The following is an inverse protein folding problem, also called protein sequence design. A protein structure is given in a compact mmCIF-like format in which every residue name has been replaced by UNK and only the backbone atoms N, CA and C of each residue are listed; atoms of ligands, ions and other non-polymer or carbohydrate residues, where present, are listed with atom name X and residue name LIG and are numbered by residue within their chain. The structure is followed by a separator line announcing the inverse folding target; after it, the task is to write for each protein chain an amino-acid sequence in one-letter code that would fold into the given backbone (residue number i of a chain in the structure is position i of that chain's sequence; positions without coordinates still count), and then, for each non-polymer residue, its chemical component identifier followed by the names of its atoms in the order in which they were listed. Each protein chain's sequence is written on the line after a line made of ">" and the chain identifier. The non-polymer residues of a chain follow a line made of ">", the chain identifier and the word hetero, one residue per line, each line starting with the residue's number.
data_IF_048362167898
#
_entry.id   IF_048362167898
#
_cell.length_a   1.000
_cell.length_b   1.000
_cell.length_c   1.000
_cell.angle_alpha   90.00
_cell.angle_beta   90.00
_cell.angle_gamma   90.00
#
_symmetry.space_group_name_H-M   'P 1'
#
loop_
_entity.id
_entity.type
_entity.pdbx_description
1 polymer ?
#
# COMPACT_ATOMS: atom_id res chain seq x y z
N UNK A 1 25.23 5.89 48.05
CA UNK A 1 24.34 6.76 48.18
C UNK A 1 24.32 7.57 47.20
N UNK A 2 23.29 7.61 46.37
CA UNK A 2 23.24 8.81 45.56
C UNK A 2 22.15 10.06 45.95
N UNK A 3 23.09 11.36 45.82
CA UNK A 3 22.32 12.92 46.54
C UNK A 3 21.11 12.69 45.22
N UNK A 4 20.34 13.33 45.98
CA UNK A 4 19.03 13.66 45.05
C UNK A 4 18.95 14.64 43.92
N UNK A 5 19.23 14.20 43.02
CA UNK A 5 19.79 15.75 42.09
C UNK A 5 20.64 15.51 41.04
N UNK A 6 21.20 14.40 41.00
CA UNK A 6 21.81 14.41 39.92
C UNK A 6 21.10 13.59 38.72
N UNK A 7 21.14 14.20 37.32
CA UNK A 7 20.64 13.32 36.36
C UNK A 7 21.41 12.38 36.21
N UNK A 8 21.00 11.23 35.96
CA UNK A 8 21.90 10.05 34.94
C UNK A 8 22.71 10.58 33.44
N UNK A 9 23.95 10.62 34.15
CA UNK A 9 25.15 10.65 32.48
C UNK A 9 24.31 9.77 31.88
N UNK A 10 24.66 10.01 30.18
CA UNK A 10 24.86 8.98 29.65
C UNK A 10 25.36 7.60 29.74
N UNK A 11 26.54 8.06 30.49
CA UNK A 11 27.75 6.64 30.77
C UNK A 11 26.79 6.01 31.98
N UNK A 12 25.62 6.32 32.33
CA UNK A 12 25.05 5.42 33.43
C UNK A 12 23.86 4.39 32.73
N UNK A 13 23.73 5.13 32.07
CA UNK A 13 22.29 4.28 30.91
C UNK A 13 23.33 3.25 30.51
N UNK A 14 24.13 3.43 29.78
CA UNK A 14 25.47 2.71 28.86
C UNK A 14 25.58 1.38 30.38
N UNK A 15 26.41 1.94 31.36
CA UNK A 15 26.74 0.82 32.16
C UNK A 15 25.79 -0.22 33.04
N UNK A 16 24.81 0.37 33.68
CA UNK A 16 23.55 -0.40 34.47
C UNK A 16 22.97 -1.41 33.43
N UNK A 17 22.69 -0.78 32.17
CA UNK A 17 21.72 -1.95 31.45
C UNK A 17 22.18 -3.15 30.61
N UNK A 18 23.61 -2.95 30.51
CA UNK A 18 24.54 -3.96 30.05
C UNK A 18 25.09 -5.30 30.88
N UNK A 19 23.74 -5.98 30.54
CA UNK A 19 23.85 -7.55 30.46
C UNK A 19 25.11 -7.88 29.23
N UNK A 20 25.93 -8.41 28.91
CA UNK A 20 27.14 -8.45 28.23
C UNK A 20 26.47 -8.50 26.81
N UNK A 21 25.24 -8.70 26.27
CA UNK A 21 25.04 -8.74 24.66
C UNK A 21 23.60 -7.56 24.66
N UNK A 22 23.31 -6.59 24.95
CA UNK A 22 21.94 -5.46 24.42
C UNK A 22 22.91 -4.50 24.52
N UNK A 23 23.52 -3.56 23.49
CA UNK A 23 23.90 -2.50 23.23
C UNK A 23 22.50 -1.74 23.00
N UNK A 24 22.86 -0.50 24.02
CA UNK A 24 21.56 0.51 23.56
C UNK A 24 22.29 1.76 23.46
N UNK A 25 21.92 2.48 22.10
CA UNK A 25 22.27 3.87 22.13
C UNK A 25 21.56 4.91 22.26
N UNK A 26 21.93 5.48 23.40
CA UNK A 26 20.88 7.17 23.31
C UNK A 26 21.19 8.15 22.68
N UNK A 27 20.11 8.78 21.75
CA UNK A 27 20.60 9.53 20.73
C UNK A 27 19.41 11.27 20.99
N UNK A 28 20.24 12.26 21.50
CA UNK A 28 19.10 13.42 21.03
C UNK A 28 18.70 13.20 20.45
N UNK A 29 17.76 13.99 20.32
CA UNK A 29 16.62 14.80 18.99
C UNK A 29 17.13 16.04 19.03
N UNK A 30 17.85 16.35 18.15
CA UNK A 30 18.62 17.69 17.53
C UNK A 30 17.76 17.96 15.69
N UNK A 31 18.12 19.21 15.87
CA UNK A 31 17.87 19.57 14.24
C UNK A 31 18.45 18.83 13.29
N UNK A 32 19.88 18.52 14.13
CA UNK A 32 20.89 18.30 12.76
C UNK A 32 20.69 16.41 12.77
N UNK A 33 20.27 15.80 13.48
CA UNK A 33 19.50 14.57 13.53
C UNK A 33 18.49 14.28 12.64
N UNK A 34 17.60 15.29 12.73
CA UNK A 34 16.30 15.44 12.14
C UNK A 34 16.73 15.62 10.53
N UNK A 35 17.54 16.97 10.40
CA UNK A 35 18.16 17.32 8.98
C UNK A 35 18.97 16.10 8.13
N UNK A 36 19.50 15.18 8.84
CA UNK A 36 20.15 14.08 8.57
C UNK A 36 18.95 12.51 8.22
N UNK A 37 17.87 12.51 9.12
CA UNK A 37 17.10 11.62 8.53
C UNK A 37 16.04 12.39 7.30
N UNK A 38 15.61 12.99 7.20
CA UNK A 38 15.21 14.36 5.60
C UNK A 38 16.09 13.76 4.35
N UNK A 39 17.64 14.06 5.27
CA UNK A 39 18.63 13.88 3.74
C UNK A 39 18.36 12.08 3.57
N UNK A 40 17.98 11.33 4.21
CA UNK A 40 18.23 9.88 3.49
C UNK A 40 17.11 9.77 3.29
N UNK A 41 16.04 10.03 3.20
CA UNK A 41 14.68 10.02 2.89
C UNK A 41 14.66 9.79 1.26
N UNK A 42 14.89 8.69 0.66
CA UNK A 42 14.94 8.38 -0.73
C UNK A 42 13.41 9.51 -1.19
N UNK A 43 13.18 10.01 -2.12
CA UNK A 43 11.90 10.29 -3.22
C UNK A 43 11.80 9.30 -3.61
N UNK A 44 10.65 8.48 -3.91
CA UNK A 44 10.51 7.42 -4.16
C UNK A 44 9.53 8.11 -5.43
N UNK A 45 10.24 7.86 -6.15
CA UNK A 45 10.37 8.05 -7.98
C UNK A 45 9.47 6.50 -8.77
N UNK A 46 8.38 6.58 -9.26
CA UNK A 46 7.91 5.33 -9.75
C UNK A 46 8.75 4.92 -10.88
N UNK A 47 8.74 3.66 -10.89
CA UNK A 47 9.59 3.02 -12.12
C UNK A 47 9.67 3.89 -13.85
N UNK A 48 10.38 3.56 -14.56
CA UNK A 48 9.60 4.05 -15.72
C UNK A 48 8.71 3.37 -16.50
N UNK A 49 8.80 2.24 -16.48
CA UNK A 49 8.04 1.39 -17.06
C UNK A 49 6.72 1.24 -16.36
N UNK A 50 6.46 1.63 -15.43
CA UNK A 50 4.77 1.80 -15.27
C UNK A 50 4.67 3.25 -15.86
N UNK A 51 4.77 4.32 -16.15
CA UNK A 51 4.58 5.23 -16.85
C UNK A 51 4.94 5.07 -18.35
N UNK A 52 4.37 3.81 -19.17
CA UNK A 52 4.20 3.67 -20.57
C UNK A 52 2.94 4.35 -20.52
N UNK A 53 2.44 4.94 -22.04
CA UNK A 53 0.88 4.71 -22.15
C UNK A 53 -0.21 4.04 -22.34
N UNK A 54 -0.84 4.36 -22.33
CA UNK A 54 -1.71 2.89 -22.29
C UNK A 54 -1.94 1.98 -23.29
N UNK A 55 -2.19 0.98 -23.46
CA UNK A 55 -2.17 -0.10 -24.29
C UNK A 55 -3.81 0.06 -24.99
N UNK A 56 -3.63 0.09 -26.59
CA UNK A 56 -5.08 -0.07 -26.95
C UNK A 56 -5.75 -1.14 -26.81
N UNK A 57 -6.73 -1.23 -26.81
CA UNK A 57 -8.21 -2.56 -26.16
C UNK A 57 -7.94 -3.10 -27.64
N UNK A 58 -7.47 -4.25 -26.90
CA UNK A 58 -7.48 -5.77 -28.00
C UNK A 58 -8.93 -6.60 -27.32
N UNK A 59 -9.34 -6.94 -28.46
CA UNK A 59 -10.57 -7.95 -28.13
C UNK A 59 -10.38 -9.46 -27.05
N UNK A 60 -10.55 -9.80 -26.80
CA UNK A 60 -9.94 -11.46 -26.25
C UNK A 60 -11.47 -12.21 -26.12
N UNK A 61 -10.75 -13.31 -25.62
CA UNK A 61 -11.40 -14.58 -25.24
C UNK A 61 -12.72 -14.14 -24.42
N UNK A 62 -14.21 -14.67 -24.74
CA UNK A 62 -15.40 -14.25 -23.91
C UNK A 62 -15.83 -12.74 -23.48
N UNK A 63 -15.01 -11.85 -24.56
CA UNK A 63 -16.16 -10.71 -24.59
C UNK A 63 -17.27 -10.42 -25.83
N UNK A 64 -17.71 -10.16 -25.32
CA UNK A 64 -19.35 -9.91 -26.24
C UNK A 64 -19.38 -8.69 -26.87
N UNK A 65 -19.53 -9.27 -28.26
CA UNK A 65 -19.53 -8.20 -28.75
C UNK A 65 -21.05 -7.92 -29.81
N UNK A 66 -21.05 -6.66 -30.06
CA UNK A 66 -22.41 -6.01 -31.18
C UNK A 66 -21.85 -6.19 -32.61
N UNK A 67 -22.47 -6.61 -33.47
CA UNK A 67 -22.05 -6.02 -34.81
C UNK A 67 -23.27 -6.03 -35.77
N UNK A 68 -23.15 -4.65 -36.20
CA UNK A 68 -24.50 -4.22 -36.43
C UNK A 68 -23.44 -3.88 -38.59
N UNK A 69 -24.56 -4.36 -39.29
CA UNK A 69 -24.40 -4.13 -40.57
C UNK A 69 -25.85 -3.40 -40.99
N UNK A 70 -25.37 -2.18 -41.43
CA UNK A 70 -26.63 -1.10 -41.75
C UNK A 70 -26.96 -1.60 -43.28
N UNK A 71 -28.46 -1.33 -43.38
CA UNK A 71 -29.13 -2.13 -43.98
C UNK A 71 -29.44 -3.27 -44.34
N UNK A 72 -29.06 -3.86 -43.06
CA UNK A 72 -28.98 -5.97 -43.25
C UNK A 72 -29.75 -6.03 -41.79
N UNK A 73 -30.65 -5.84 -41.48
CA UNK A 73 -31.05 -6.16 -40.04
C UNK A 73 -30.95 -7.99 -39.61
N UNK A 74 -30.91 -8.80 -40.72
CA UNK A 74 -30.92 -10.37 -40.44
C UNK A 74 -29.50 -10.95 -39.95
N UNK A 75 -28.75 -9.75 -40.21
CA UNK A 75 -26.93 -10.26 -39.95
C UNK A 75 -27.19 -9.36 -38.48
N UNK A 76 -27.52 -8.19 -38.38
CA UNK A 76 -27.36 -7.58 -36.77
C UNK A 76 -28.03 -8.54 -35.74
N UNK A 77 -29.09 -8.94 -35.69
CA UNK A 77 -29.60 -9.57 -34.71
C UNK A 77 -30.12 -11.09 -35.28
N UNK A 78 -29.88 -11.71 -34.01
CA UNK A 78 -30.44 -12.98 -34.35
C UNK A 78 -31.65 -13.15 -34.79
N UNK A 79 -32.68 -14.08 -35.36
CA UNK A 79 -33.97 -13.96 -35.65
C UNK A 79 -34.68 -14.23 -34.01
N UNK A 80 -35.46 -13.60 -33.64
CA UNK A 80 -35.73 -13.54 -32.21
C UNK A 80 -35.91 -12.33 -31.20
N UNK A 81 -37.64 -12.36 -31.26
CA UNK A 81 -37.96 -10.94 -30.50
C UNK A 81 -37.06 -10.82 -29.16
N UNK A 82 -35.68 -11.10 -28.46
CA UNK A 82 -35.90 -10.92 -27.29
C UNK A 82 -35.21 -9.45 -27.93
N UNK A 83 -35.50 -8.11 -26.16
CA UNK A 83 -35.26 -7.31 -26.33
C UNK A 83 -34.07 -6.92 -24.96
N UNK A 84 -33.25 -8.39 -25.03
CA UNK A 84 -32.23 -8.06 -24.31
C UNK A 84 -30.97 -7.97 -24.88
N UNK A 85 -29.90 -7.25 -24.70
CA UNK A 85 -28.92 -6.11 -25.32
C UNK A 85 -27.77 -7.79 -25.25
N UNK A 86 -28.02 -8.65 -24.32
CA UNK A 86 -26.61 -9.61 -24.23
C UNK A 86 -27.81 -10.57 -24.76
N UNK A 87 -28.42 -10.66 -25.17
CA UNK A 87 -28.93 -11.86 -26.21
C UNK A 87 -28.56 -11.57 -27.80
N UNK A 88 -28.47 -10.66 -27.80
CA UNK A 88 -28.03 -10.49 -29.17
C UNK A 88 -26.21 -10.14 -29.55
N UNK A 89 -25.25 -10.31 -28.40
CA UNK A 89 -24.04 -10.30 -28.96
C UNK A 89 -23.46 -11.48 -29.19
N UNK A 90 -22.43 -11.77 -29.80
CA UNK A 90 -21.65 -12.11 -30.62
C UNK A 90 -20.46 -12.91 -29.33
N UNK A 91 -20.33 -14.20 -28.78
CA UNK A 91 -19.45 -14.30 -27.54
C UNK A 91 -18.56 -14.73 -28.96
N UNK A 92 -17.02 -13.97 -28.36
CA UNK A 92 -15.49 -14.59 -28.60
C UNK A 92 -15.24 -15.76 -28.10
N UNK A 93 -14.98 -16.88 -28.61
CA UNK A 93 -15.02 -18.23 -27.78
C UNK A 93 -13.46 -18.58 -27.38
N UNK A 94 -13.26 -19.75 -26.87
CA UNK A 94 -11.87 -19.95 -26.33
C UNK A 94 -10.94 -19.96 -27.66
N UNK A 95 -10.86 -20.09 -28.53
CA UNK A 95 -9.89 -20.64 -29.45
C UNK A 95 -9.88 -18.94 -30.21
N UNK A 96 -10.30 -17.87 -29.43
CA UNK A 96 -10.45 -16.35 -29.99
C UNK A 96 -11.45 -16.43 -31.26
N UNK A 97 -11.86 -17.20 -31.67
CA UNK A 97 -13.13 -16.86 -33.03
C UNK A 97 -14.49 -16.18 -32.38
N UNK A 98 -15.31 -15.91 -33.46
CA UNK A 98 -16.45 -15.84 -33.37
C UNK A 98 -16.83 -16.30 -34.72
N UNK A 99 -18.54 -16.84 -34.52
CA UNK A 99 -18.91 -16.92 -35.45
C UNK A 99 -20.53 -15.61 -36.00
N UNK A 100 -19.74 -15.84 -37.04
CA UNK A 100 -20.76 -14.66 -38.21
C UNK A 100 -21.57 -15.25 -39.12
N UNK A 101 -22.77 -14.41 -39.69
CA UNK A 101 -23.31 -15.62 -40.41
C UNK A 101 -22.32 -14.70 -41.90
N UNK A 102 -23.26 -15.51 -43.23
CA UNK A 102 -22.47 -15.41 -44.54
C UNK A 102 -20.26 -15.96 -44.57
N UNK A 103 -19.72 -15.16 -43.62
CA UNK A 103 -18.47 -15.47 -43.27
C UNK A 103 -17.98 -16.87 -42.12
N UNK A 104 -18.80 -17.13 -41.93
CA UNK A 104 -18.55 -18.33 -40.64
C UNK A 104 -17.44 -17.93 -39.57
N UNK A 105 -16.53 -18.78 -39.18
CA UNK A 105 -15.88 -17.84 -38.43
C UNK A 105 -14.49 -17.35 -38.45
N UNK A 106 -14.79 -15.75 -37.65
CA UNK A 106 -13.78 -14.81 -37.99
C UNK A 106 -12.94 -14.59 -36.46
N UNK A 107 -11.40 -14.49 -37.07
CA UNK A 107 -10.54 -14.27 -36.18
C UNK A 107 -11.04 -13.31 -35.24
N UNK A 108 -11.09 -12.71 -34.06
CA UNK A 108 -11.40 -11.58 -33.20
C UNK A 108 -10.55 -11.25 -32.09
N UNK A 109 -10.06 -12.56 -31.40
CA UNK A 109 -9.06 -12.37 -30.45
C UNK A 109 -7.44 -11.39 -31.12
N UNK A 110 -7.09 -10.46 -30.35
CA UNK A 110 -5.83 -10.24 -30.21
C UNK A 110 -5.99 -9.23 -31.31
N UNK A 111 -7.30 -8.78 -32.08
CA UNK A 111 -7.38 -7.55 -32.49
C UNK A 111 -7.97 -6.38 -32.12
N UNK A 112 -7.96 -5.05 -32.85
CA UNK A 112 -8.45 -3.64 -32.12
C UNK A 112 -9.73 -3.94 -33.07
N UNK A 113 -10.98 -3.38 -32.70
CA UNK A 113 -12.47 -2.72 -32.78
C UNK A 113 -11.84 -2.73 -34.14
N UNK A 114 -10.96 -1.55 -34.37
CA UNK A 114 -11.11 -1.08 -35.98
C UNK A 114 -10.30 -2.43 -37.07
N UNK A 115 -9.96 -3.19 -36.35
CA UNK A 115 -9.02 -4.02 -37.44
C UNK A 115 -10.46 -5.28 -37.49
N UNK A 116 -10.54 -5.85 -36.62
CA UNK A 116 -12.21 -6.95 -36.52
C UNK A 116 -13.54 -5.75 -37.64
N UNK A 117 -13.91 -4.83 -37.56
CA UNK A 117 -15.03 -4.19 -37.97
C UNK A 117 -14.20 -4.07 -39.91
N UNK A 118 -12.97 -4.03 -39.75
CA UNK A 118 -12.15 -3.64 -41.44
C UNK A 118 -12.41 -5.46 -41.74
N UNK A 119 -12.05 -6.36 -41.42
CA UNK A 119 -11.91 -7.81 -41.70
C UNK A 119 -13.27 -8.40 -41.92
N UNK A 120 -14.17 -7.61 -41.31
CA UNK A 120 -15.87 -8.44 -41.44
C UNK A 120 -16.00 -7.79 -42.65
N UNK A 121 -15.87 -6.01 -43.10
CA UNK A 121 -16.21 -5.91 -44.36
C UNK A 121 -15.89 -6.19 -45.29
N UNK A 122 -14.34 -6.49 -45.38
CA UNK A 122 -13.60 -7.18 -46.31
C UNK A 122 -14.75 -8.80 -46.36
N UNK A 123 -14.56 -9.50 -45.61
CA UNK A 123 -15.08 -11.14 -46.08
C UNK A 123 -16.36 -10.91 -46.48
N UNK A 124 -17.48 -9.88 -45.81
CA UNK A 124 -18.77 -9.33 -45.95
C UNK A 124 -18.93 -9.03 -48.00
N UNK A 125 -18.17 -8.32 -48.34
CA UNK A 125 -18.11 -7.54 -49.21
C UNK A 125 -17.98 -8.94 -50.56
N UNK A 126 -18.19 -9.82 -50.22
CA UNK A 126 -18.47 -11.10 -51.79
C UNK A 126 -19.12 -11.67 -51.31
N UNK A 127 -20.56 -11.29 -50.32
CA UNK A 127 -21.69 -11.17 -50.41
C UNK A 127 -22.60 -10.24 -50.64
N UNK A 128 -22.18 -9.22 -50.24
CA UNK A 128 -23.03 -7.69 -50.08
C UNK A 128 -21.95 -6.75 -50.28
N UNK A 129 -22.68 -6.01 -50.91
CA UNK A 129 -21.66 -4.86 -52.32
C UNK A 129 -22.04 -3.70 -51.35
N UNK A 130 -21.09 -3.19 -51.09
CA UNK A 130 -20.06 -2.14 -49.73
C UNK A 130 -20.57 -1.96 -48.91
N UNK A 131 -21.04 -3.12 -47.83
CA UNK A 131 -21.39 -3.59 -46.48
C UNK A 131 -21.03 -2.49 -45.91
N UNK A 132 -21.48 -1.57 -44.82
CA UNK A 132 -20.88 -0.77 -43.50
C UNK A 132 -21.37 -1.63 -42.89
N UNK A 133 -20.63 -1.94 -41.40
CA UNK A 133 -20.27 -2.73 -40.58
C UNK A 133 -19.69 -1.21 -39.65
N UNK A 134 -20.43 -1.72 -38.25
CA UNK A 134 -19.94 -1.00 -37.29
C UNK A 134 -19.76 -1.94 -35.99
N UNK A 135 -18.25 -2.47 -35.05
CA UNK A 135 -18.38 -3.28 -33.62
C UNK A 135 -18.31 -2.52 -32.47
N UNK A 136 -19.22 -2.71 -31.68
CA UNK A 136 -19.07 -2.49 -30.41
C UNK A 136 -18.69 -3.69 -29.55
N UNK A 137 -18.59 -3.63 -28.23
CA UNK A 137 -17.80 -4.00 -26.86
C UNK A 137 -18.97 -4.50 -26.38
N UNK A 138 -20.27 -5.09 -26.07
CA UNK A 138 -21.06 -5.03 -25.27
C UNK A 138 -20.45 -5.44 -23.53
N UNK A 139 -19.97 -6.34 -23.59
CA UNK A 139 -18.71 -6.97 -22.36
C UNK A 139 -17.70 -7.35 -22.31
N UNK A 140 -16.72 -6.52 -21.73
CA UNK A 140 -15.54 -6.93 -21.03
C UNK A 140 -15.48 -7.67 -20.56
N UNK A 141 -14.69 -8.78 -21.02
CA UNK A 141 -14.70 -10.19 -20.20
C UNK A 141 -13.35 -10.69 -20.01
N UNK A 142 -12.40 -10.15 -20.77
CA UNK A 142 -10.86 -10.93 -21.34
C UNK A 142 -10.11 -9.95 -20.67
N UNK A 143 -9.96 -8.95 -20.59
CA UNK A 143 -9.06 -8.44 -19.61
C UNK A 143 -9.46 -7.52 -18.55
N UNK A 144 -8.97 -8.48 -17.46
CA UNK A 144 -9.41 -8.12 -16.00
C UNK A 144 -8.57 -7.91 -14.80
N UNK A 145 -8.52 -6.64 -13.84
CA UNK A 145 -7.32 -6.63 -12.75
C UNK A 145 -8.40 -7.25 -11.62
N UNK A 146 -7.47 -7.50 -10.52
CA UNK A 146 -8.04 -7.75 -9.19
C UNK A 146 -7.51 -7.00 -8.11
N UNK A 147 -8.63 -6.45 -7.36
CA UNK A 147 -8.45 -5.77 -6.51
C UNK A 147 -8.65 -6.07 -5.44
N UNK A 148 -7.41 -6.06 -4.11
CA UNK A 148 -7.76 -6.96 -2.68
C UNK A 148 -7.41 -5.99 -1.97
N UNK A 149 -7.38 -6.56 -0.83
CA UNK A 149 -6.84 -6.05 0.46
C UNK A 149 -7.70 -4.75 1.04
N UNK A 150 -7.30 -3.80 2.27
CA UNK A 150 -8.03 -3.08 2.40
C UNK A 150 -8.85 -2.22 1.80
N UNK A 151 -10.11 -2.63 1.22
CA UNK A 151 -11.25 -2.00 -0.14
C UNK A 151 -12.34 -2.84 0.71
N UNK A 152 -13.55 -1.99 0.22
CA UNK A 152 -14.71 -2.36 0.49
C UNK A 152 -15.60 -3.16 -0.30
N UNK A 153 -15.23 -3.04 -1.32
CA UNK A 153 -15.32 -4.13 -2.72
C UNK A 153 -14.50 -4.77 -3.67
N UNK A 154 -13.66 -6.14 -2.66
CA UNK A 154 -12.63 -6.30 -3.49
C UNK A 154 -13.07 -7.52 -4.46
N UNK A 155 -11.99 -7.57 -5.03
CA UNK A 155 -12.75 -8.42 -6.66
C UNK A 155 -11.94 -7.68 -8.24
N UNK A 156 -12.66 -8.39 -8.92
CA UNK A 156 -12.06 -8.31 -10.78
C UNK A 156 -13.12 -6.92 -11.47
N UNK A 157 -12.03 -6.34 -11.48
CA UNK A 157 -12.81 -5.08 -12.39
C UNK A 157 -12.20 -5.45 -13.83
N UNK A 158 -13.02 -5.21 -14.83
CA UNK A 158 -12.99 -5.30 -16.15
C UNK A 158 -12.11 -4.16 -16.92
N UNK A 159 -11.39 -3.97 -17.85
CA UNK A 159 -10.42 -2.83 -18.28
C UNK A 159 -11.52 -2.76 -19.80
N UNK A 160 -11.81 -1.99 -19.82
CA UNK A 160 -12.32 -1.35 -21.21
C UNK A 160 -11.91 -0.87 -22.34
N UNK A 161 -12.59 0.20 -23.22
CA UNK A 161 -11.81 0.55 -24.09
C UNK A 161 -11.44 1.96 -23.46
N UNK A 162 -11.91 2.43 -22.71
CA UNK A 162 -10.98 3.43 -21.63
C UNK A 162 -10.25 3.15 -20.76
N UNK A 163 -8.83 3.84 -20.92
CA UNK A 163 -7.79 2.94 -19.54
C UNK A 163 -8.14 2.78 -18.66
N UNK A 164 -7.92 1.94 -18.06
CA UNK A 164 -7.92 1.82 -16.60
C UNK A 164 -7.13 2.60 -15.91
N UNK A 165 -6.59 3.12 -15.20
CA UNK A 165 -5.33 3.38 -14.01
C UNK A 165 -5.49 3.25 -12.50
N UNK A 166 -4.45 3.34 -12.12
CA UNK A 166 -4.46 2.82 -10.31
C UNK A 166 -5.73 3.27 -9.60
N UNK A 167 -5.78 4.74 -9.73
CA UNK A 167 -6.21 5.51 -8.99
C UNK A 167 -7.76 5.19 -9.23
N UNK A 168 -8.42 4.81 -10.40
CA UNK A 168 -9.83 4.75 -10.59
C UNK A 168 -10.44 3.71 -10.69
N UNK A 169 -9.39 2.46 -10.36
CA UNK A 169 -9.34 1.05 -9.85
C UNK A 169 -9.61 0.83 -8.31
N UNK A 170 -8.83 1.74 -7.97
CA UNK A 170 -8.91 1.96 -6.44
C UNK A 170 -10.16 2.48 -5.86
N UNK A 171 -10.44 3.97 -6.63
CA UNK A 171 -12.20 4.81 -6.28
C UNK A 171 -13.11 3.79 -6.67
N UNK A 172 -13.38 2.75 -7.53
CA UNK A 172 -14.22 2.03 -7.51
C UNK A 172 -14.12 0.75 -7.02
N UNK A 173 -13.26 0.35 -6.33
CA UNK A 173 -13.45 -0.80 -5.06
C UNK A 173 -13.70 0.02 -4.21
N UNK A 174 -13.19 1.42 -3.88
CA UNK A 174 -13.99 2.04 -2.21
C UNK A 174 -12.63 1.48 -1.68
N UNK A 175 -11.79 2.52 -1.00
CA UNK A 175 -10.88 1.85 -0.09
C UNK A 175 -11.13 2.26 1.58
N UNK A 176 -10.79 1.28 2.26
CA UNK A 176 -11.51 1.29 3.55
C UNK A 176 -10.51 2.40 4.60
N UNK A 177 -11.10 3.79 4.95
CA UNK A 177 -10.65 4.67 5.67
C UNK A 177 -9.86 4.48 6.77
N UNK A 178 -10.33 3.25 7.47
CA UNK A 178 -10.36 3.01 8.88
C UNK A 178 -8.84 2.05 9.39
N UNK A 179 -9.11 1.45 7.99
CA UNK A 179 -7.95 -0.18 8.36
C UNK A 179 -7.35 0.01 6.95
N UNK A 180 -7.09 1.03 6.09
CA UNK A 180 -6.07 0.97 4.89
C UNK A 180 -4.71 1.56 5.59
N UNK A 181 -3.43 0.74 4.97
CA UNK A 181 -2.21 1.46 4.46
C UNK A 181 -2.19 2.20 3.47
N UNK A 182 -2.66 3.33 3.16
CA UNK A 182 -2.31 3.97 2.22
C UNK A 182 -0.26 4.28 1.32
N UNK A 183 0.46 4.01 2.11
CA UNK A 183 1.67 3.85 1.96
C UNK A 183 2.18 2.58 1.45
N UNK A 184 1.38 1.39 1.56
CA UNK A 184 1.84 0.41 1.34
C UNK A 184 1.09 -0.17 0.11
N UNK A 185 0.77 0.39 -1.00
CA UNK A 185 -0.08 -0.27 -1.81
C UNK A 185 0.81 -1.16 -2.73
N UNK A 186 0.52 -1.84 -3.47
CA UNK A 186 1.47 -3.53 -3.98
C UNK A 186 0.77 -2.79 -5.63
N UNK A 187 1.32 -3.01 -6.31
CA UNK A 187 0.88 -3.59 -8.17
C UNK A 187 1.63 -4.84 -8.37
N UNK A 188 1.36 -5.79 -8.54
CA UNK A 188 1.85 -6.87 -9.11
C UNK A 188 1.68 -6.78 -10.73
N UNK A 189 2.45 -6.60 -11.42
CA UNK A 189 2.30 -7.00 -13.36
C UNK A 189 3.17 -8.13 -13.57
N UNK A 190 3.17 -9.21 -14.01
CA UNK A 190 4.10 -10.14 -14.77
C UNK A 190 4.80 -10.80 -13.36
N UNK A 191 4.62 -10.88 -12.34
CA UNK A 191 4.88 -11.30 -11.30
C UNK A 191 6.11 -10.98 -10.91
N UNK A 192 6.29 -9.57 -10.68
CA UNK A 192 7.08 -8.68 -10.54
C UNK A 192 6.23 -7.47 -9.17
N UNK A 193 6.75 -7.31 -8.45
CA UNK A 193 5.84 -6.64 -7.25
C UNK A 193 6.18 -5.05 -7.54
N UNK A 194 5.75 -4.22 -7.39
CA UNK A 194 5.92 -3.04 -7.43
C UNK A 194 5.60 -2.32 -6.52
N UNK A 195 5.82 -1.53 -5.12
CA UNK A 195 5.33 -0.72 -4.03
C UNK A 195 4.92 0.96 -4.79
N UNK A 196 3.77 0.73 -4.47
CA UNK A 196 3.11 1.93 -4.31
C UNK A 196 3.19 3.12 -3.23
N UNK A 197 2.73 4.11 -3.58
CA UNK A 197 2.26 4.65 -2.25
C UNK A 197 1.32 5.65 -2.78
N UNK A 198 0.44 6.03 -2.15
CA UNK A 198 -0.78 6.32 -2.54
C UNK A 198 -1.11 7.99 -1.43
N UNK A 199 -0.02 7.67 -0.25
CA UNK A 199 -0.40 9.08 0.33
C UNK A 199 0.57 9.86 -0.17
N UNK A 200 1.89 9.98 -0.79
CA UNK A 200 2.35 10.57 -2.03
C UNK A 200 1.67 11.67 -2.90
N UNK A 201 0.02 11.06 -3.16
CA UNK A 201 -0.83 11.86 -4.09
C UNK A 201 -1.29 12.88 -3.45
N UNK A 202 -1.41 12.83 -1.88
CA UNK A 202 -1.94 14.32 -1.56
C UNK A 202 -0.58 15.14 -1.35
N UNK A 203 0.14 14.82 -1.47
CA UNK A 203 1.86 15.33 -0.99
C UNK A 203 1.76 16.22 -2.92
N UNK A 204 1.18 16.37 -4.04
CA UNK A 204 1.99 16.73 -5.09
C UNK A 204 2.04 15.97 -5.67
N UNK A 205 2.26 14.77 -6.30
CA UNK A 205 2.85 13.72 -7.32
C UNK A 205 1.54 13.41 -8.00
N UNK A 206 0.29 13.76 -8.99
CA UNK A 206 -0.48 13.22 -9.74
C UNK A 206 -0.18 11.89 -10.34
N UNK A 207 1.62 11.54 -10.24
CA UNK A 207 1.84 10.50 -11.47
C UNK A 207 1.37 8.72 -11.23
N UNK A 208 0.72 8.59 -9.60
CA UNK A 208 -0.17 7.59 -9.96
C UNK A 208 -1.51 7.21 -11.36
N UNK A 209 -1.93 8.79 -11.07
CA UNK A 209 -3.01 8.76 -12.42
C UNK A 209 -2.24 8.26 -13.57
N UNK A 210 -0.61 8.46 -13.79
CA UNK A 210 -0.33 8.06 -15.48
C UNK A 210 0.19 6.39 -15.30
N UNK A 211 0.07 5.84 -13.70
CA UNK A 211 0.16 3.77 -13.95
C UNK A 211 -1.11 3.69 -14.41
N UNK A 212 -1.02 2.95 -16.15
CA UNK A 212 -2.24 2.50 -16.51
C UNK A 212 -2.36 1.37 -16.32
N UNK A 213 -3.56 0.03 -15.68
CA UNK A 213 -3.12 -1.06 -15.29
C UNK A 213 -3.44 -1.75 -16.69
N UNK A 214 -3.35 -2.88 -16.73
CA UNK A 214 -3.01 -3.71 -17.99
C UNK A 214 -3.77 -5.30 -17.59
N UNK A 215 -4.41 -6.00 -18.23
CA UNK A 215 -4.94 -7.23 -18.16
C UNK A 215 -4.03 -7.88 -17.41
N UNK A 216 -4.44 -9.06 -15.97
CA UNK A 216 -3.77 -9.38 -15.68
C UNK A 216 -2.74 -9.02 -14.32
N UNK A 217 -2.77 -7.68 -13.85
CA UNK A 217 -2.80 -6.92 -12.76
C UNK A 217 -3.45 -7.10 -11.71
N UNK A 218 -2.21 -7.45 -10.39
CA UNK A 218 -2.76 -7.23 -9.10
C UNK A 218 -2.92 -6.09 -8.46
N UNK A 219 -3.63 -5.52 -8.08
CA UNK A 219 -3.94 -4.22 -6.93
C UNK A 219 -4.05 -4.67 -5.43
N UNK A 220 -2.66 -4.69 -4.34
CA UNK A 220 -3.28 -4.98 -3.17
C UNK A 220 -3.21 -4.35 -2.12
N UNK A 221 -4.23 -3.32 -1.59
CA UNK A 221 -3.89 -2.47 -0.58
C UNK A 221 -3.77 -2.85 1.13
N UNK A 222 -2.53 -3.18 1.57
CA UNK A 222 -2.44 -3.77 2.57
C UNK A 222 -3.55 -3.06 3.67
N UNK A 223 -4.08 -3.83 5.37
CA UNK A 223 -4.31 -3.48 6.03
C UNK A 223 -2.73 -2.91 7.04
N UNK A 224 -3.46 -1.85 7.67
CA UNK A 224 -2.27 -1.15 8.44
C UNK A 224 -2.47 -1.80 10.19
N UNK A 225 -2.48 -2.98 10.43
CA UNK A 225 -3.04 -3.53 11.59
C UNK A 225 -1.59 -3.74 11.94
N UNK A 226 -0.11 -3.86 11.47
CA UNK A 226 1.11 -4.25 11.83
C UNK A 226 1.74 -2.65 11.87
N UNK A 227 0.65 -1.30 11.58
CA UNK A 227 1.50 -0.27 11.38
C UNK A 227 1.10 0.56 12.45
N UNK A 228 1.77 0.01 13.76
CA UNK A 228 1.39 0.48 15.24
C UNK A 228 2.58 1.07 16.11
N UNK A 229 2.26 2.29 16.68
CA UNK A 229 3.29 2.64 17.72
C UNK A 229 2.89 2.29 18.97
N UNK A 230 3.22 2.19 20.21
CA UNK A 230 2.79 2.09 21.50
C UNK A 230 3.24 3.04 22.14
N UNK A 231 2.22 3.71 23.09
CA UNK A 231 3.03 5.53 23.68
C UNK A 231 2.56 4.56 25.10
N UNK A 232 3.37 4.99 25.58
CA UNK A 232 3.54 4.27 27.23
C UNK A 232 4.17 5.78 28.37
N UNK A 233 3.83 5.08 29.51
CA UNK A 233 4.52 6.02 30.67
C UNK A 233 3.40 7.14 31.08
N UNK A 234 4.04 7.98 31.52
CA UNK A 234 3.15 9.42 32.30
C UNK A 234 2.49 9.84 31.32
N UNK A 235 1.57 9.76 30.33
CA UNK A 235 0.87 9.94 29.37
C UNK A 235 -0.67 10.44 29.67
N UNK A 236 -1.42 11.37 29.83
CA UNK A 236 -2.97 11.26 29.93
C UNK A 236 -3.82 10.00 29.49
N UNK A 237 -3.39 9.20 28.55
CA UNK A 237 -3.83 8.13 27.55
C UNK A 237 -3.23 7.13 26.97
N UNK A 238 -2.54 6.61 27.92
CA UNK A 238 -1.56 5.50 27.77
C UNK A 238 -2.49 4.22 26.27
N UNK A 239 -1.92 4.53 25.18
CA UNK A 239 -2.35 3.19 24.09
C UNK A 239 -1.98 3.29 23.06
N UNK A 240 -2.33 2.33 22.15
CA UNK A 240 -1.37 1.72 20.47
C UNK A 240 -2.02 2.87 19.73
N UNK A 241 -1.52 3.90 18.93
CA UNK A 241 -1.76 4.50 17.86
C UNK A 241 -1.66 3.34 16.06
N UNK A 242 -2.55 3.53 15.72
CA UNK A 242 -2.42 3.16 14.55
C UNK A 242 -1.81 4.28 13.14
N UNK A 243 -1.05 3.85 12.34
CA UNK A 243 -0.81 4.67 11.09
C UNK A 243 -2.00 4.40 10.18
N UNK A 244 -2.11 5.83 9.37
CA UNK A 244 -3.18 5.27 8.08
C UNK A 244 -2.54 6.39 7.04
N UNK A 245 -0.79 6.75 7.19
CA UNK A 245 -0.17 7.39 6.38
C UNK A 245 1.23 6.51 6.64
N UNK A 246 2.33 6.77 5.63
CA UNK A 246 3.47 6.87 6.04
C UNK A 246 4.24 7.29 7.39
N UNK A 247 4.02 8.34 7.49
CA UNK A 247 4.17 9.41 8.47
C UNK A 247 3.50 9.62 9.63
N UNK A 248 3.83 9.74 10.85
CA UNK A 248 3.67 10.65 12.34
C UNK A 248 4.54 10.94 12.83
N UNK A 249 4.32 12.30 13.32
CA UNK A 249 5.69 13.00 13.94
C UNK A 249 5.15 13.05 15.50
N UNK A 250 6.21 13.36 16.46
CA UNK A 250 6.35 12.96 17.77
C UNK A 250 5.11 13.78 18.44
N UNK A 251 5.20 15.19 18.21
CA UNK A 251 3.82 15.79 18.48
C UNK A 251 2.05 15.73 18.13
N UNK A 252 2.27 15.01 16.93
CA UNK A 252 0.59 14.38 17.06
C UNK A 252 0.48 13.29 17.92
N UNK A 253 1.57 12.43 18.23
CA UNK A 253 1.29 11.19 19.07
C UNK A 253 0.93 11.76 20.31
N UNK A 254 2.09 12.54 20.64
CA UNK A 254 1.96 13.19 22.26
C UNK A 254 0.83 13.61 22.53
N UNK A 255 0.25 14.71 20.94
CA UNK A 255 -1.39 15.03 20.89
C UNK A 255 -2.68 14.07 21.60
N UNK A 256 -2.05 13.09 20.42
CA UNK A 256 -3.32 12.27 20.24
C UNK A 256 -3.78 11.27 21.66
N UNK A 257 -2.46 11.10 22.65
CA UNK A 257 -2.85 10.46 23.90
C UNK A 257 -2.69 11.71 24.85
N UNK A 258 -3.49 13.03 24.54
CA UNK A 258 -3.83 14.07 25.30
C UNK A 258 -2.69 14.63 26.13
N UNK A 259 -1.46 14.55 25.59
CA UNK A 259 -0.48 15.05 25.70
C UNK A 259 0.35 14.52 27.40
N UNK A 260 1.39 15.20 27.72
CA UNK A 260 2.50 14.62 28.89
C UNK A 260 1.02 15.19 30.30
N UNK A 261 1.23 13.72 31.00
CA UNK A 261 0.68 14.02 32.38
C UNK A 261 1.49 15.10 33.19
N UNK A 262 1.20 16.22 33.62
CA UNK A 262 1.63 17.36 33.53
C UNK A 262 1.76 17.06 35.26
N UNK A 263 1.28 16.27 36.20
CA UNK A 263 1.43 16.07 37.41
C UNK A 263 2.57 14.90 38.13
N UNK A 264 2.86 14.11 36.94
CA UNK A 264 3.74 12.87 37.11
C UNK A 264 4.55 12.65 36.15
N UNK A 265 4.65 13.22 34.70
CA UNK A 265 5.32 13.07 33.93
C UNK A 265 6.82 14.31 34.11
N UNK A 266 8.40 13.42 33.56
CA UNK A 266 9.36 14.75 33.32
C UNK A 266 9.53 14.85 32.06
N UNK A 267 9.56 16.23 31.75
CA UNK A 267 9.34 16.63 30.36
C UNK A 267 10.47 16.48 29.60
N UNK A 268 11.66 16.47 30.29
CA UNK A 268 12.90 15.82 29.60
C UNK A 268 13.18 14.22 29.60
N UNK A 269 12.30 13.47 29.83
CA UNK A 269 12.50 11.95 30.29
C UNK A 269 11.16 11.82 28.94
N UNK A 270 11.39 12.55 27.83
CA UNK A 270 10.70 11.76 26.68
C UNK A 270 11.09 10.52 25.30
N UNK A 271 10.91 9.62 25.42
CA UNK A 271 11.91 8.61 24.59
C UNK A 271 11.37 7.92 23.72
N UNK A 272 11.85 7.83 22.68
CA UNK A 272 11.00 6.83 21.23
C UNK A 272 11.95 5.42 21.08
N UNK A 273 11.92 4.87 21.40
CA UNK A 273 12.35 3.34 21.79
C UNK A 273 12.36 2.34 20.24
N UNK A 274 13.02 2.56 19.29
CA UNK A 274 13.39 2.08 17.72
C UNK A 274 13.82 0.62 17.87
N UNK A 275 13.71 -0.35 17.88
CA UNK A 275 13.62 -1.79 17.48
C UNK A 275 14.17 -1.70 16.68
N UNK A 276 15.32 -2.93 16.45
CA UNK A 276 16.41 -2.96 15.08
C UNK A 276 16.11 -4.67 14.95
N UNK A 277 15.92 -5.02 13.51
CA UNK A 277 15.51 -6.73 13.03
C UNK A 277 16.73 -7.58 13.79
N UNK A 278 17.71 -6.87 13.85
CA UNK A 278 18.44 -8.07 14.74
C UNK A 278 19.50 -7.03 16.06
N UNK A 279 19.16 -7.60 16.82
CA UNK A 279 20.09 -6.97 17.93
C UNK A 279 21.24 -7.57 18.41
N UNK A 280 21.64 -8.25 17.96
CA UNK A 280 22.60 -9.20 17.76
C UNK A 280 23.75 -8.43 16.75
N UNK A 281 23.34 -7.71 15.99
CA UNK A 281 24.54 -6.89 14.67
C UNK A 281 24.37 -5.28 15.44
N UNK A 282 22.78 -4.94 15.46
CA UNK A 282 23.22 -3.23 15.55
C UNK A 282 22.19 -3.32 17.17
N UNK A 283 22.61 -2.66 17.83
CA UNK A 283 22.34 -1.63 19.24
C UNK A 283 21.12 -1.04 18.43
N UNK A 284 19.65 -1.72 19.98
CA UNK A 284 18.28 -0.68 20.32
C UNK A 284 18.81 1.33 19.80
N UNK A 285 17.91 1.74 19.04
CA UNK A 285 18.22 3.13 19.62
C UNK A 285 17.18 3.71 19.95
N UNK A 286 17.43 4.45 20.77
CA UNK A 286 16.70 4.97 21.82
C UNK A 286 16.73 6.70 21.69
N UNK A 287 15.31 7.36 20.69
CA UNK A 287 15.83 8.50 20.66
C UNK A 287 15.36 9.73 22.09
N UNK A 288 16.02 10.53 22.37
CA UNK A 288 15.30 11.31 23.54
C UNK A 288 15.03 12.60 23.13
N UNK A 289 13.73 13.25 23.36
CA UNK A 289 13.52 14.41 23.26
C UNK A 289 13.06 15.55 24.68
N UNK A 290 14.09 16.14 24.97
CA UNK A 290 13.78 17.56 26.23
C UNK A 290 12.80 18.47 26.15
N UNK A 291 11.48 17.83 26.26
CA UNK A 291 9.79 18.43 25.85
C UNK A 291 9.77 19.65 26.87
N UNK A 292 10.72 20.09 28.05
CA UNK A 292 10.53 21.12 28.64
C UNK A 292 10.30 22.46 28.07
N UNK A 293 11.26 22.19 26.55
CA UNK A 293 11.44 23.71 25.71
C UNK A 293 10.25 23.76 24.93
N UNK A 294 10.21 25.11 24.56
CA UNK A 294 8.87 25.40 23.50
C UNK A 294 10.08 24.85 22.48
N UNK A 295 11.17 24.85 22.11
CA UNK A 295 12.14 24.60 20.82
C UNK A 295 12.20 23.26 20.69
N UNK A 296 11.96 22.57 21.79
CA UNK A 296 11.96 21.09 21.75
C UNK A 296 10.48 20.18 21.19
N UNK A 297 9.53 21.13 21.68
CA UNK A 297 8.03 20.76 20.96
C UNK A 297 8.45 21.05 19.56
N UNK A 298 8.29 22.30 18.91
CA UNK A 298 8.66 22.47 17.58
C UNK A 298 9.71 21.23 17.09
N UNK A 299 10.70 20.66 17.56
CA UNK A 299 11.52 19.55 17.02
C UNK A 299 10.86 18.38 17.07
N UNK A 300 10.05 18.60 18.19
CA UNK A 300 8.90 16.65 17.98
C UNK A 300 7.74 17.32 16.37
N UNK A 301 7.71 18.00 16.14
CA UNK A 301 6.72 18.21 15.21
C UNK A 301 7.53 17.52 13.82
N UNK A 302 8.80 17.83 13.49
CA UNK A 302 9.55 17.03 12.75
C UNK A 302 10.39 15.99 12.82
N UNK A 303 10.73 15.23 13.97
CA UNK A 303 10.55 13.86 14.16
C UNK A 303 9.53 12.66 13.72
N UNK A 304 9.69 12.27 13.03
CA UNK A 304 8.80 11.33 12.19
C UNK A 304 9.08 9.71 13.16
N UNK A 305 8.03 9.36 13.74
CA UNK A 305 8.40 7.85 14.47
C UNK A 305 7.95 7.20 13.06
N UNK A 306 8.27 5.94 13.35
CA UNK A 306 8.09 4.60 12.90
C UNK A 306 7.00 3.46 13.60
N UNK A 307 6.29 2.68 12.35
CA UNK A 307 5.57 1.58 13.24
C UNK A 307 6.37 0.87 13.76
N UNK A 308 5.84 0.24 15.04
CA UNK A 308 6.80 -0.64 16.15
C UNK A 308 7.55 0.37 16.98
N UNK A 309 7.67 1.79 16.36
CA UNK A 309 8.46 1.82 17.75
C UNK A 309 7.10 1.99 18.65
N UNK A 310 7.82 2.21 20.35
CA UNK A 310 7.50 2.73 21.56
C UNK A 310 7.90 3.93 21.92
N UNK A 311 6.77 5.03 22.21
CA UNK A 311 6.48 5.99 22.79
C UNK A 311 6.56 5.97 24.31
N UNK A 312 7.69 6.16 25.16
CA UNK A 312 7.60 6.31 26.12
C UNK A 312 7.92 7.72 27.06
N UNK A 313 7.09 8.08 27.89
CA UNK A 313 7.31 9.00 28.68
C UNK A 313 7.34 9.10 30.33
N UNK A 314 8.65 9.11 30.90
CA UNK A 314 9.30 9.02 32.00
C UNK A 314 8.43 9.66 33.17
N UNK A 315 8.53 9.02 34.21
CA UNK A 315 7.91 9.84 35.54
C UNK A 315 9.02 11.24 36.20
N UNK A 316 8.60 11.93 36.72
CA UNK A 316 9.37 12.95 37.43
C UNK A 316 10.36 12.20 38.59
N UNK A 317 10.48 11.15 38.74
CA UNK A 317 11.31 10.57 39.94
C UNK A 317 11.72 9.31 39.36
N UNK A 318 13.43 9.38 39.48
CA UNK A 318 14.18 8.69 39.01
C UNK A 318 14.24 7.49 38.96
N UNK A 319 13.55 6.68 40.48
CA UNK A 319 13.62 5.60 40.49
C UNK A 319 12.59 4.59 39.77
N UNK A 320 11.90 4.85 39.45
CA UNK A 320 10.85 3.73 38.50
C UNK A 320 11.51 3.67 36.90
N UNK A 321 12.46 4.53 36.69
CA UNK A 321 13.30 4.43 35.21
C UNK A 321 14.35 3.21 35.18
N UNK A 322 14.84 3.26 36.10
CA UNK A 322 15.52 1.77 36.08
C UNK A 322 15.22 0.90 35.99
N UNK A 323 14.01 0.40 36.62
CA UNK A 323 13.07 -0.49 36.48
C UNK A 323 12.52 -0.74 35.46
N UNK A 324 12.03 0.67 35.03
CA UNK A 324 11.24 0.00 33.41
C UNK A 324 12.40 -0.42 32.45
N UNK A 325 13.74 0.13 32.20
CA UNK A 325 14.37 -0.26 31.25
C UNK A 325 15.24 -1.47 31.71
N UNK A 326 15.34 -1.78 32.59
CA UNK A 326 15.63 -3.71 33.12
C UNK A 326 14.17 -4.59 32.46
N UNK A 327 13.22 -3.86 32.69
CA UNK A 327 12.17 -4.92 31.67
C UNK A 327 11.88 -4.95 30.50
N UNK A 328 12.27 -3.95 30.02
CA UNK A 328 12.23 -3.60 28.23
C UNK A 328 13.22 -4.70 27.71
N UNK A 329 14.07 -4.73 28.38
CA UNK A 329 15.29 -5.24 27.30
C UNK A 329 15.50 -6.76 27.59
N UNK A 330 14.48 -7.23 28.29
CA UNK A 330 14.39 -9.03 28.68
C UNK A 330 13.19 -9.02 27.04
N UNK A 331 12.10 -8.47 27.30
CA UNK A 331 11.02 -8.58 26.34
C UNK A 331 11.47 -7.82 24.98
N UNK A 332 12.04 -7.33 24.39
CA UNK A 332 12.56 -7.12 23.26
C UNK A 332 13.87 -9.00 23.27
N UNK A 333 13.92 -9.24 23.47
CA UNK A 333 14.59 -10.39 22.59
C UNK A 333 13.61 -11.32 22.75
N UNK A 334 12.30 -11.54 23.25
CA UNK A 334 11.34 -12.31 23.03
C UNK A 334 10.78 -12.01 22.20
N UNK A 335 10.50 -10.86 21.60
CA UNK A 335 9.74 -10.88 20.31
C UNK A 335 11.16 -10.98 18.76
N UNK A 336 12.36 -11.59 19.23
CA UNK A 336 13.23 -11.73 18.03
C UNK A 336 13.49 -12.92 18.19
N UNK A 337 12.88 -13.83 19.47
CA UNK A 337 12.74 -15.29 19.43
C UNK A 337 11.47 -15.98 18.92
N UNK A 338 10.12 -15.30 18.80
CA UNK A 338 9.27 -15.15 17.84
C UNK A 338 9.35 -15.70 16.31
N UNK A 339 10.33 -14.72 15.71
CA UNK A 339 10.42 -14.86 14.35
C UNK A 339 11.13 -15.98 13.81
N UNK A 340 12.45 -16.27 14.86
CA UNK A 340 13.39 -17.17 14.64
C UNK A 340 12.59 -18.71 14.99
N UNK A 341 11.63 -19.05 15.52
CA UNK A 341 10.55 -20.37 15.81
C UNK A 341 9.75 -20.10 14.57
N UNK A 342 9.58 -19.10 13.89
CA UNK A 342 8.90 -19.40 12.81
C UNK A 342 9.60 -19.93 11.80
N UNK A 343 10.57 -19.52 11.56
CA UNK A 343 11.68 -19.90 10.16
C UNK A 343 12.21 -21.35 10.40
N UNK A 344 12.33 -21.72 11.87
CA UNK A 344 12.78 -23.53 11.92
C UNK A 344 11.85 -24.11 11.63
N UNK A 345 10.51 -24.04 11.82
CA UNK A 345 9.16 -24.42 11.50
C UNK A 345 8.63 -24.89 9.99
N UNK A 346 9.78 -23.49 9.46
CA UNK A 346 9.11 -24.14 7.94
C UNK A 346 10.26 -24.83 7.43
N UNK A 347 11.75 -24.48 7.80
CA UNK A 347 12.73 -25.62 7.54
C UNK A 347 12.12 -26.98 7.99
N UNK A 348 11.83 -27.55 8.95
CA UNK A 348 11.01 -28.61 9.14
C UNK A 348 10.31 -29.72 8.27
N UNK A 349 9.62 -28.80 8.00
CA UNK A 349 8.78 -29.28 6.57
C UNK A 349 8.93 -29.40 5.55
N UNK A 350 10.32 -28.49 5.20
CA UNK A 350 10.50 -28.97 3.78
C UNK A 350 11.94 -30.76 3.31
N UNK A 351 12.13 -31.07 4.78
CA UNK A 351 12.60 -32.50 4.34
C UNK A 351 11.57 -33.37 4.76
#
# INVERSE_FOLDING_TARGET
>A
MFSPGQHMSTSDITREGASENSRVELIPITPKLIAMDRATQVRESLPPELLTSPDEYRIGNNDVLYITVWDHPELTAPSGAQQQIDANGRLVRSDGTLYYPYIKEVQAAGKTIQQLRSDIAEKLSTFISDPQVDVAVLRFASQKVVVSGAVLRAGSQAISTNPLNVIEALGSAGVDPLNADLSGLLLTRNGRVYPLNLDALNQQNAELQKVYLRGGDQLYLPYNDNKKIYVMGEVNQPRALTFKTRTMNLSDVIGSVGGLNQTTSNGNAVYVIRGVENLDVEPAKIYQLQAESPSAMALATHFDVRPQDIVYVGPANVTRWNRFISQLVPSASILGMGAAAQNNLSEANSR
#
